data_IF_407941808583
#
_entry.id   IF_407941808583
#
_cell.length_a   1.000
_cell.length_b   1.000
_cell.length_c   1.000
_cell.angle_alpha   90.00
_cell.angle_beta   90.00
_cell.angle_gamma   90.00
#
_symmetry.space_group_name_H-M   'P 1'
#
loop_
_entity.id
_entity.type
_entity.pdbx_description
1 polymer ?
#
# COMPACT_ATOMS: atom_id res chain seq x y z
N UNK A 1 -2.57 -65.24 60.76
CA UNK A 1 -2.88 -63.96 60.48
C UNK A 1 -2.34 -63.50 59.47
N UNK A 2 -2.60 -63.07 58.54
CA UNK A 2 -2.29 -62.03 57.20
C UNK A 2 -3.26 -61.12 56.79
N UNK A 3 -2.72 -59.70 57.34
CA UNK A 3 -3.97 -58.80 56.89
C UNK A 3 -3.49 -58.57 55.62
N UNK A 4 -4.48 -58.44 54.42
CA UNK A 4 -4.12 -58.27 52.93
C UNK A 4 -4.58 -56.25 53.20
N UNK A 5 -3.68 -55.24 52.76
CA UNK A 5 -3.52 -54.63 52.29
C UNK A 5 -4.19 -53.85 51.03
N UNK A 6 -5.21 -53.89 50.95
CA UNK A 6 -5.55 -53.20 49.29
C UNK A 6 -4.90 -51.76 49.03
N UNK A 7 -4.47 -51.30 48.02
CA UNK A 7 -3.92 -50.25 48.49
C UNK A 7 -4.51 -49.32 47.01
N UNK A 8 -5.17 -48.10 47.63
CA UNK A 8 -5.87 -47.09 46.86
C UNK A 8 -5.00 -46.66 45.55
N UNK A 9 -5.27 -46.69 44.92
CA UNK A 9 -4.90 -45.95 43.69
C UNK A 9 -5.56 -44.69 43.61
N UNK A 10 -4.71 -43.21 43.57
CA UNK A 10 -5.72 -41.92 43.66
C UNK A 10 -6.29 -41.57 42.32
N UNK A 11 -7.44 -41.26 42.25
CA UNK A 11 -8.03 -40.77 40.78
C UNK A 11 -7.69 -39.41 40.44
N UNK A 12 -5.91 -38.92 40.87
CA UNK A 12 -5.82 -37.57 40.53
C UNK A 12 -5.04 -36.88 39.77
N UNK A 13 -5.06 -37.91 38.50
CA UNK A 13 -4.24 -37.53 37.30
C UNK A 13 -5.10 -37.37 36.10
N UNK A 14 -6.29 -37.05 35.65
CA UNK A 14 -6.73 -36.71 34.46
C UNK A 14 -6.85 -35.48 33.99
N UNK A 15 -7.62 -34.76 35.50
CA UNK A 15 -7.66 -33.63 34.92
C UNK A 15 -6.88 -32.50 34.80
N UNK A 16 -6.04 -32.47 35.00
CA UNK A 16 -4.46 -31.67 34.25
C UNK A 16 -4.27 -32.01 32.78
N UNK A 17 -4.22 -32.85 32.38
CA UNK A 17 -4.28 -33.00 30.62
C UNK A 17 -5.31 -32.45 29.64
N UNK A 18 -6.78 -32.93 30.34
CA UNK A 18 -7.74 -31.79 29.34
C UNK A 18 -7.85 -30.54 29.59
N UNK A 19 -7.30 -29.88 31.00
CA UNK A 19 -7.22 -28.30 30.46
C UNK A 19 -6.31 -27.95 30.13
N UNK A 20 -4.65 -28.54 29.79
CA UNK A 20 -3.94 -28.11 29.34
C UNK A 20 -4.27 -27.88 27.93
N UNK A 21 -4.83 -29.29 27.15
CA UNK A 21 -5.28 -29.91 25.81
C UNK A 21 -6.08 -28.97 25.18
N UNK A 22 -6.96 -28.23 25.75
CA UNK A 22 -7.91 -27.45 25.92
C UNK A 22 -7.71 -25.84 25.18
N UNK A 23 -6.83 -25.40 26.47
CA UNK A 23 -5.51 -24.40 26.62
C UNK A 23 -4.72 -24.07 25.52
N UNK A 24 -4.26 -24.98 25.03
CA UNK A 24 -3.27 -25.20 23.64
C UNK A 24 -4.23 -24.80 22.50
N UNK A 25 -5.63 -25.85 22.53
CA UNK A 25 -6.92 -25.19 20.89
C UNK A 25 -7.27 -24.30 21.21
N UNK A 26 -7.88 -23.39 22.28
CA UNK A 26 -7.79 -22.41 22.24
C UNK A 26 -6.88 -21.19 22.19
N UNK A 27 -5.93 -21.15 22.35
CA UNK A 27 -4.49 -20.10 22.27
C UNK A 27 -4.45 -20.45 20.59
N UNK A 28 -4.19 -21.46 19.55
CA UNK A 28 -4.21 -21.47 18.43
C UNK A 28 -5.11 -21.19 17.52
N UNK A 29 -6.43 -21.01 18.07
CA UNK A 29 -7.71 -20.34 17.42
C UNK A 29 -7.39 -19.11 17.72
N UNK A 30 -6.97 -18.19 18.36
CA UNK A 30 -6.67 -17.00 18.83
C UNK A 30 -5.58 -16.35 17.78
N UNK A 31 -4.51 -16.88 17.36
CA UNK A 31 -3.41 -16.30 16.35
C UNK A 31 -3.87 -15.98 14.85
N UNK A 32 -5.16 -16.88 14.62
CA UNK A 32 -5.29 -16.89 13.26
C UNK A 32 -6.03 -15.65 12.34
N UNK A 33 -6.61 -15.18 13.50
CA UNK A 33 -7.65 -14.19 13.37
C UNK A 33 -7.09 -12.26 12.86
N UNK A 34 -5.55 -12.65 12.96
CA UNK A 34 -4.91 -11.30 12.90
C UNK A 34 -4.84 -10.83 11.98
N UNK A 35 -4.60 -11.63 11.33
CA UNK A 35 -3.66 -11.20 9.52
C UNK A 35 -5.10 -10.31 8.49
N UNK A 36 -6.53 -11.11 8.55
CA UNK A 36 -7.42 -10.28 7.41
C UNK A 36 -8.06 -8.95 7.98
N UNK A 37 -7.98 -8.25 9.29
CA UNK A 37 -9.11 -6.79 9.39
C UNK A 37 -7.97 -5.91 9.70
N UNK A 38 -6.70 -6.07 9.58
CA UNK A 38 -5.64 -5.04 9.86
C UNK A 38 -5.78 -4.23 8.43
N UNK A 39 -5.71 -2.67 8.28
CA UNK A 39 -5.29 -1.97 7.11
C UNK A 39 -3.86 -2.37 7.22
N UNK A 40 -3.81 -2.49 5.74
CA UNK A 40 -2.43 -2.76 4.93
C UNK A 40 -1.67 -1.23 4.09
N UNK A 41 -0.20 -1.00 4.70
CA UNK A 41 -0.40 0.21 3.72
C UNK A 41 1.29 -0.59 2.73
N UNK A 42 0.94 -0.06 1.38
CA UNK A 42 1.57 -0.59 0.73
C UNK A 42 2.42 0.72 -0.30
N UNK A 43 3.55 0.18 -0.73
CA UNK A 43 4.70 1.24 -1.44
C UNK A 43 4.56 0.98 -2.92
N UNK A 44 4.20 2.13 -3.81
CA UNK A 44 3.58 2.01 -4.87
C UNK A 44 5.17 2.49 -6.04
N UNK A 45 5.98 1.41 -6.59
CA UNK A 45 7.18 2.05 -7.34
C UNK A 45 6.91 1.89 -8.69
N UNK A 46 6.86 2.52 -9.75
CA UNK A 46 7.06 2.27 -11.06
C UNK A 46 8.25 2.04 -11.44
N UNK A 47 8.29 0.86 -12.58
CA UNK A 47 9.31 0.08 -12.93
C UNK A 47 9.56 0.82 -14.31
N UNK A 48 10.28 1.69 -14.93
CA UNK A 48 10.68 2.15 -16.07
C UNK A 48 10.94 0.88 -17.44
N UNK A 49 10.17 0.85 -18.59
CA UNK A 49 10.37 0.15 -19.68
C UNK A 49 11.94 0.72 -20.04
N UNK A 50 12.50 -0.75 -20.22
CA UNK A 50 13.83 -1.05 -20.95
C UNK A 50 14.31 -0.77 -22.21
N UNK A 51 14.95 -0.45 -23.13
CA UNK A 51 15.42 -0.53 -24.45
C UNK A 51 14.47 0.09 -25.48
N UNK A 52 13.75 1.39 -25.01
CA UNK A 52 12.86 1.89 -25.69
C UNK A 52 13.67 2.93 -26.50
N UNK A 53 13.40 2.85 -27.89
CA UNK A 53 14.04 3.35 -28.79
C UNK A 53 13.71 5.25 -28.90
N UNK A 54 14.25 6.08 -28.72
CA UNK A 54 13.70 7.66 -29.14
C UNK A 54 12.77 7.32 -30.72
N UNK A 55 11.65 8.28 -30.64
CA UNK A 55 10.97 8.39 -31.54
C UNK A 55 11.43 9.70 -32.71
N UNK A 56 11.27 9.56 -33.57
CA UNK A 56 12.30 10.54 -34.44
C UNK A 56 10.85 11.99 -34.55
N UNK A 57 11.39 12.93 -34.24
CA UNK A 57 11.15 14.16 -33.95
C UNK A 57 10.40 14.41 -32.82
N UNK A 58 10.49 13.71 -31.67
CA UNK A 58 9.76 14.00 -30.64
C UNK A 58 10.94 15.16 -29.88
N UNK A 59 11.82 15.34 -30.08
CA UNK A 59 12.73 16.26 -29.64
C UNK A 59 12.18 17.56 -29.92
N UNK A 60 11.83 17.84 -30.84
CA UNK A 60 10.70 19.22 -31.31
C UNK A 60 9.69 19.87 -30.36
N UNK A 61 8.89 18.45 -29.57
CA UNK A 61 8.03 18.56 -28.81
C UNK A 61 8.08 18.70 -27.54
N UNK A 62 7.10 19.71 -27.19
CA UNK A 62 7.32 19.48 -25.45
C UNK A 62 5.87 19.00 -25.49
N UNK A 63 5.83 18.47 -24.07
CA UNK A 63 4.48 17.71 -23.76
C UNK A 63 4.78 18.54 -21.87
N UNK A 64 3.25 18.08 -21.83
CA UNK A 64 3.03 18.38 -20.21
C UNK A 64 1.96 17.48 -20.02
N UNK A 65 1.71 16.77 -18.78
CA UNK A 65 1.25 15.76 -18.15
C UNK A 65 0.63 16.16 -17.22
N UNK A 66 -0.86 15.79 -17.52
CA UNK A 66 -1.95 16.16 -16.57
C UNK A 66 -2.62 15.10 -16.10
N UNK A 67 -2.49 14.69 -14.78
CA UNK A 67 -3.53 13.59 -14.33
C UNK A 67 -4.68 14.32 -12.99
N UNK A 68 -5.58 13.47 -13.42
CA UNK A 68 -6.49 13.62 -12.65
C UNK A 68 -7.21 12.18 -12.00
N UNK A 69 -7.01 12.33 -10.59
CA UNK A 69 -7.68 11.53 -9.58
C UNK A 69 -9.07 11.57 -9.28
N UNK A 70 -9.98 10.67 -10.44
CA UNK A 70 -11.57 10.19 -9.76
C UNK A 70 -11.97 9.87 -8.50
N UNK A 71 -11.39 9.17 -8.53
CA UNK A 71 -11.14 8.27 -6.86
C UNK A 71 -12.01 9.33 -5.65
N UNK A 72 -12.52 8.89 -5.04
CA UNK A 72 -13.74 9.50 -3.77
C UNK A 72 -12.80 9.44 -2.64
N UNK A 73 -11.82 9.02 -2.19
CA UNK A 73 -10.37 8.26 -1.71
C UNK A 73 -9.61 7.95 -1.70
N UNK A 74 -8.58 8.99 -1.95
CA UNK A 74 -6.92 9.09 -3.30
C UNK A 74 -5.96 8.23 -2.01
N UNK A 75 -6.37 8.13 -0.86
CA UNK A 75 -4.99 6.89 -0.13
C UNK A 75 -5.81 5.38 -0.39
N UNK A 76 -7.01 5.26 -0.09
CA UNK A 76 -7.30 3.80 -0.67
C UNK A 76 -7.42 3.41 -2.13
N UNK A 77 -6.20 2.59 -2.07
CA UNK A 77 -5.96 1.47 -3.62
C UNK A 77 -7.22 -0.07 -3.97
N UNK A 78 -7.32 -0.09 -2.55
CA UNK A 78 -8.44 -1.61 -2.75
C UNK A 78 -8.96 -1.73 -1.46
N UNK A 79 -9.59 -2.80 -1.28
CA UNK A 79 -9.79 -3.64 -0.06
C UNK A 79 -10.05 -4.83 -0.21
N UNK A 80 -8.87 -5.61 1.28
CA UNK A 80 -8.74 -6.87 1.73
C UNK A 80 -10.56 -7.67 1.66
N UNK A 81 -11.35 -8.36 0.81
CA UNK A 81 -12.48 -8.83 0.33
C UNK A 81 -12.33 -10.31 1.39
N UNK A 82 -13.25 -11.27 1.66
CA UNK A 82 -13.49 -12.42 1.74
C UNK A 82 -14.24 -13.24 0.84
N UNK A 83 -14.20 -14.57 1.24
CA UNK A 83 -14.83 -15.32 0.56
C UNK A 83 -16.07 -14.73 -0.21
N UNK A 84 -17.14 -14.32 0.58
CA UNK A 84 -18.42 -13.64 0.53
C UNK A 84 -18.24 -12.30 -0.61
N UNK A 85 -17.23 -11.51 -0.64
CA UNK A 85 -17.04 -10.39 -1.41
C UNK A 85 -17.09 -8.62 -0.07
N UNK A 86 -17.16 -9.03 1.33
CA UNK A 86 -17.32 -8.49 2.06
C UNK A 86 -16.07 -7.91 1.84
N UNK A 87 -15.72 -6.51 2.43
CA UNK A 87 -14.67 -5.98 2.55
C UNK A 87 -14.74 -5.61 4.40
N UNK A 88 -13.07 -6.16 4.10
CA UNK A 88 -12.42 -6.23 5.95
C UNK A 88 -11.58 -5.45 6.19
N UNK A 89 -10.99 -5.08 5.04
CA UNK A 89 -9.69 -3.98 5.83
C UNK A 89 -9.43 -3.03 4.56
N UNK A 90 -9.21 -1.86 4.64
CA UNK A 90 -8.63 -0.92 3.27
C UNK A 90 -7.01 -0.76 3.41
N UNK A 91 -6.81 -1.02 1.82
CA UNK A 91 -5.29 -1.01 1.26
C UNK A 91 -5.28 0.19 1.10
N UNK A 92 -3.81 0.97 1.91
CA UNK A 92 -3.66 2.29 2.01
C UNK A 92 -2.04 2.34 1.27
N UNK A 93 -2.29 3.48 -0.04
CA UNK A 93 -1.03 3.59 -0.63
C UNK A 93 -0.13 4.95 0.49
N UNK A 94 0.77 4.52 0.12
CA UNK A 94 1.96 5.41 1.20
C UNK A 94 2.23 6.86 0.55
N UNK A 95 2.13 6.73 -1.24
CA UNK A 95 2.36 8.37 -1.41
C UNK A 95 1.02 8.16 -2.56
N UNK A 96 0.64 9.33 -2.50
CA UNK A 96 -0.15 9.75 -3.77
C UNK A 96 -0.30 8.88 -5.19
N UNK A 97 -1.11 8.23 -5.44
CA UNK A 97 -1.02 7.31 -6.79
C UNK A 97 -1.02 7.86 -7.96
N UNK A 98 -1.95 9.38 -8.10
CA UNK A 98 -1.62 10.40 -9.09
C UNK A 98 -0.61 10.90 -8.90
N UNK A 99 0.33 10.86 -8.36
CA UNK A 99 1.97 11.66 -8.64
C UNK A 99 2.96 10.22 -9.03
N UNK A 100 2.62 9.00 -8.67
CA UNK A 100 3.05 8.13 -9.34
C UNK A 100 3.23 7.75 -10.79
N UNK A 101 1.97 7.64 -10.87
CA UNK A 101 1.08 7.42 -12.41
C UNK A 101 1.51 8.97 -13.09
N UNK A 102 1.95 9.87 -12.56
CA UNK A 102 1.93 11.27 -13.37
C UNK A 102 3.68 11.37 -13.55
N UNK A 103 4.18 10.78 -12.83
CA UNK A 103 6.15 11.00 -13.02
C UNK A 103 6.76 10.08 -13.94
N UNK A 104 5.14 8.47 -13.81
CA UNK A 104 5.85 7.64 -14.61
C UNK A 104 5.63 8.14 -16.41
N UNK A 105 4.16 8.38 -15.95
CA UNK A 105 4.23 9.13 -17.43
C UNK A 105 5.36 9.80 -18.33
N UNK A 106 5.08 10.72 -17.21
CA UNK A 106 6.59 11.83 -17.71
C UNK A 106 7.80 11.12 -18.00
N UNK A 107 8.57 10.10 -17.23
CA UNK A 107 9.59 9.87 -17.86
C UNK A 107 10.01 8.79 -18.71
N UNK A 108 8.53 8.14 -18.79
CA UNK A 108 8.31 7.56 -20.31
C UNK A 108 8.55 8.05 -21.68
N UNK A 109 7.43 9.33 -21.19
CA UNK A 109 7.60 10.88 -22.87
C UNK A 109 9.13 11.14 -22.54
N UNK A 110 9.42 11.10 -21.63
CA UNK A 110 11.03 12.16 -21.92
C UNK A 110 12.22 10.74 -22.53
N UNK A 111 11.79 9.62 -22.20
CA UNK A 111 12.86 8.29 -22.57
C UNK A 111 12.61 8.26 -24.03
N UNK A 112 11.42 8.70 -24.50
CA UNK A 112 10.90 8.43 -25.74
C UNK A 112 11.23 9.78 -26.88
N UNK A 113 12.04 10.41 -25.61
CA UNK A 113 12.86 11.67 -26.50
C UNK A 113 12.06 13.23 -26.76
N UNK A 114 10.52 12.96 -25.93
CA UNK A 114 9.97 14.66 -26.07
C UNK A 114 10.67 15.21 -25.18
N UNK A 115 10.75 16.08 -25.18
CA UNK A 115 11.03 17.54 -24.19
C UNK A 115 9.93 18.25 -22.82
N UNK A 116 10.34 18.18 -21.75
CA UNK A 116 9.17 18.70 -20.76
C UNK A 116 9.07 20.13 -21.13
N UNK A 117 7.73 20.15 -21.03
CA UNK A 117 7.09 22.03 -21.09
C UNK A 117 7.55 23.16 -20.20
N UNK A 118 7.95 21.98 -18.79
CA UNK A 118 9.10 23.46 -17.93
C UNK A 118 10.12 23.42 -18.39
N UNK A 119 10.56 23.51 -19.41
CA UNK A 119 12.28 24.37 -19.48
C UNK A 119 12.55 25.03 -18.96
N UNK A 120 11.71 25.59 -18.09
CA UNK A 120 11.79 27.32 -17.08
C UNK A 120 12.60 26.60 -16.14
N UNK A 121 13.89 27.41 -15.39
CA UNK A 121 14.40 26.92 -13.66
C UNK A 121 13.04 27.43 -12.61
N UNK A 122 12.03 26.24 -12.30
CA UNK A 122 11.25 26.91 -11.05
C UNK A 122 11.69 25.79 -10.69
N UNK A 123 12.89 26.81 -9.57
CA UNK A 123 12.91 26.35 -7.62
C UNK A 123 12.38 24.84 -7.53
N UNK A 124 13.15 24.07 -7.13
CA UNK A 124 13.62 22.83 -5.96
C UNK A 124 11.95 22.45 -5.43
N UNK A 125 11.36 21.32 -5.89
CA UNK A 125 10.83 20.88 -5.40
C UNK A 125 10.58 20.86 -3.83
N UNK A 126 9.65 21.41 -3.39
CA UNK A 126 9.52 22.15 -1.78
C UNK A 126 8.15 21.47 -1.74
N UNK A 127 7.36 20.15 -1.48
CA UNK A 127 6.21 19.97 -0.53
C UNK A 127 5.59 21.18 -0.56
N UNK A 128 4.67 21.74 -0.75
CA UNK A 128 3.17 21.73 -0.40
C UNK A 128 2.14 20.83 -1.29
N UNK A 129 1.46 20.19 -0.42
CA UNK A 129 -0.04 20.27 -0.28
C UNK A 129 -1.29 20.83 -1.25
N UNK A 130 -1.94 19.51 -1.98
CA UNK A 130 -3.40 20.13 -2.37
C UNK A 130 -3.36 21.13 -2.00
N UNK A 131 -4.04 22.02 -3.22
CA UNK A 131 -4.82 22.87 -3.58
C UNK A 131 -5.60 22.64 -5.10
N UNK A 132 -6.56 22.40 -4.84
CA UNK A 132 -7.83 22.40 -6.11
C UNK A 132 -8.58 23.58 -5.92
N UNK A 133 -8.18 24.44 -7.20
CA UNK A 133 -8.79 25.20 -7.55
C UNK A 133 -7.80 26.88 -7.59
N UNK A 134 -7.58 27.86 -8.90
CA UNK A 134 -7.28 28.66 -8.88
C UNK A 134 -5.90 29.24 -8.39
N UNK A 135 -4.77 30.23 -9.35
CA UNK A 135 -5.55 30.72 -10.25
C UNK A 135 -3.43 31.26 -10.87
N UNK A 136 -4.02 31.50 -12.09
CA UNK A 136 -2.90 32.28 -12.42
C UNK A 136 -2.37 33.17 -11.88
N UNK A 137 -1.15 33.38 -11.17
CA UNK A 137 -0.70 34.41 -11.25
C UNK A 137 0.92 33.66 -11.22
N UNK A 138 2.12 34.07 -11.81
CA UNK A 138 2.72 35.56 -12.37
C UNK A 138 4.39 35.54 -11.81
N UNK A 139 4.55 34.53 -12.29
CA UNK A 139 6.74 34.96 -11.41
C UNK A 139 7.18 35.74 -12.26
N UNK A 140 6.90 37.14 -11.83
CA UNK A 140 7.54 38.30 -12.17
C UNK A 140 9.14 38.46 -12.16
N UNK A 141 9.70 38.99 -13.03
CA UNK A 141 11.05 39.06 -13.63
C UNK A 141 10.70 40.61 -12.39
N UNK A 142 11.69 40.55 -11.71
CA UNK A 142 12.85 41.79 -11.76
C UNK A 142 14.38 41.43 -12.33
N UNK A 143 14.67 42.66 -13.63
CA UNK A 143 15.59 42.85 -14.24
C UNK A 143 17.41 43.10 -13.49
#
# INVERSE_FOLDING_TARGET
>A
MNNGQMKSIPLGRMEFSLVSLTAFIAFLFFTNLSCATITERISLNYNQQQGVLPIPGASNIFVKVQVTDHRTDKNKVGSKKNRFGMEMAPIIATRDVALIIGGAIEQELLTRGYKNWFGFPTCANRSRRYDVLQRFQGCFFSS
#
